data_IF_853785769569
#
_entry.id   IF_853785769569
#
_cell.length_a   1.000
_cell.length_b   1.000
_cell.length_c   1.000
_cell.angle_alpha   90.00
_cell.angle_beta   90.00
_cell.angle_gamma   90.00
#
_symmetry.space_group_name_H-M   'P 1'
#
loop_
_entity.id
_entity.type
_entity.pdbx_description
1 polymer ?
#
# COMPACT_ATOMS: atom_id res chain seq x y z
N UNK A 1 0.03 -23.46 -10.64
CA UNK A 1 -0.64 -22.54 -9.47
C UNK A 1 0.07 -21.40 -10.13
N UNK A 2 -1.20 -20.38 -9.96
CA UNK A 2 -0.69 -19.14 -10.40
C UNK A 2 0.02 -18.64 -9.19
N UNK A 3 1.37 -18.04 -9.30
CA UNK A 3 2.02 -17.54 -8.77
C UNK A 3 1.76 -16.27 -7.99
N UNK A 4 1.79 -15.66 -6.67
CA UNK A 4 1.26 -14.80 -5.87
C UNK A 4 2.02 -13.85 -6.48
N UNK A 5 1.51 -12.62 -6.64
CA UNK A 5 2.22 -11.48 -6.81
C UNK A 5 2.43 -10.84 -5.70
N UNK A 6 3.14 -9.55 -5.71
CA UNK A 6 3.26 -8.39 -4.66
C UNK A 6 1.79 -7.93 -4.34
N UNK A 7 1.00 -7.33 -5.81
CA UNK A 7 0.08 -6.80 -5.31
C UNK A 7 -1.22 -7.72 -5.00
N UNK A 8 -1.20 -9.16 -5.10
CA UNK A 8 -2.18 -9.86 -4.15
C UNK A 8 -1.81 -9.86 -2.60
N UNK A 9 -0.50 -10.20 -2.29
CA UNK A 9 -0.21 -9.65 -0.95
C UNK A 9 -0.89 -8.02 -0.53
N UNK A 10 -0.58 -7.41 -1.26
CA UNK A 10 -0.97 -5.51 -1.22
C UNK A 10 -2.94 -6.13 -0.61
N UNK A 11 -3.86 -6.59 -1.38
CA UNK A 11 -4.91 -6.20 -1.60
C UNK A 11 -5.14 -7.36 -0.17
N UNK A 12 -4.73 -8.47 -0.09
CA UNK A 12 -4.87 -9.27 1.13
C UNK A 12 -4.49 -8.00 2.55
N UNK A 13 -3.18 -7.57 2.56
CA UNK A 13 -2.87 -6.74 3.58
C UNK A 13 -4.34 -5.81 3.88
N UNK A 14 -5.09 -4.96 2.50
CA UNK A 14 -5.73 -4.07 2.46
C UNK A 14 -7.50 -4.82 3.50
N UNK A 15 -7.47 -6.01 3.01
CA UNK A 15 -8.28 -6.48 3.47
C UNK A 15 -8.84 -7.00 5.19
N UNK A 16 -7.26 -7.46 5.38
CA UNK A 16 -6.74 -7.80 6.89
C UNK A 16 -6.98 -6.17 7.76
N UNK A 17 -6.51 -4.78 7.42
CA UNK A 17 -6.63 -3.94 7.83
C UNK A 17 -8.03 -3.64 7.69
N UNK A 18 -8.76 -3.53 7.22
CA UNK A 18 -10.26 -3.32 7.25
C UNK A 18 -11.33 -3.71 7.60
N UNK A 19 -10.63 -5.50 8.09
CA UNK A 19 -11.56 -6.53 8.85
C UNK A 19 -11.16 -5.91 10.32
N UNK A 20 -9.97 -5.89 10.43
CA UNK A 20 -9.58 -5.19 11.88
C UNK A 20 -10.22 -4.36 12.84
N UNK A 21 -10.01 -3.02 11.54
CA UNK A 21 -10.99 -1.83 11.58
C UNK A 21 -12.46 -2.37 12.64
N UNK A 22 -13.08 -2.75 11.12
CA UNK A 22 -14.76 -3.45 11.64
C UNK A 22 -14.72 -3.86 12.56
N UNK A 23 -13.74 -4.90 13.13
CA UNK A 23 -14.36 -5.91 14.05
C UNK A 23 -14.05 -5.69 15.66
N UNK A 24 -12.66 -4.89 15.50
CA UNK A 24 -12.16 -4.61 17.25
C UNK A 24 -11.89 -3.33 17.09
N UNK A 25 -11.14 -2.62 16.11
CA UNK A 25 -10.37 -1.42 16.72
C UNK A 25 -11.39 -0.02 16.80
N UNK A 26 -12.23 -0.45 15.60
CA UNK A 26 -13.80 0.50 16.02
C UNK A 26 -14.22 0.80 17.24
N UNK A 27 -13.75 -0.05 18.55
CA UNK A 27 -14.62 -0.10 19.94
C UNK A 27 -13.36 -0.08 20.80
N UNK A 28 -11.82 -0.69 20.49
CA UNK A 28 -10.44 -0.54 21.17
C UNK A 28 -9.67 -0.38 20.46
N UNK A 29 -9.20 1.28 20.34
CA UNK A 29 -8.31 2.12 19.42
C UNK A 29 -6.52 1.49 20.28
N UNK A 30 -6.54 0.27 20.70
CA UNK A 30 -5.24 -0.03 21.14
C UNK A 30 -5.03 -0.81 19.71
N UNK A 31 -6.03 -1.24 18.88
CA UNK A 31 -5.90 -1.81 17.88
C UNK A 31 -5.49 -1.17 16.19
N UNK A 32 -5.87 0.15 16.56
CA UNK A 32 -5.47 0.89 15.07
C UNK A 32 -4.43 0.97 14.95
N UNK A 33 -3.24 0.51 15.97
CA UNK A 33 -2.09 0.17 15.21
C UNK A 33 -1.41 -0.91 14.39
N UNK A 34 -3.07 -2.15 14.54
CA UNK A 34 -2.51 -2.97 13.83
C UNK A 34 -2.88 -2.46 12.39
N UNK A 35 -4.25 -2.31 12.19
CA UNK A 35 -5.19 -1.32 11.12
C UNK A 35 -3.92 -0.51 10.20
N UNK A 36 -2.91 0.27 11.11
CA UNK A 36 -2.06 0.98 10.39
C UNK A 36 -0.43 0.55 9.71
N UNK A 37 -0.02 -0.56 10.76
CA UNK A 37 0.95 -1.94 10.33
C UNK A 37 0.19 -2.01 8.72
N UNK A 38 -1.08 -2.94 8.74
CA UNK A 38 -1.76 -3.27 7.39
C UNK A 38 -1.54 -2.62 6.36
N UNK A 39 -2.12 -1.21 6.78
CA UNK A 39 -2.22 0.18 5.76
C UNK A 39 -0.85 0.32 4.79
N UNK A 40 0.37 0.13 5.74
CA UNK A 40 1.77 0.44 5.54
C UNK A 40 2.38 -1.00 4.47
N UNK A 41 2.01 -1.82 5.05
CA UNK A 41 2.31 -3.08 4.14
C UNK A 41 1.52 -3.17 2.92
N UNK A 42 0.07 -3.21 2.62
CA UNK A 42 -0.44 -2.85 1.93
C UNK A 42 0.11 -1.81 0.52
N UNK A 43 0.35 -0.83 1.12
CA UNK A 43 1.22 0.92 0.37
C UNK A 43 2.36 -0.13 -0.29
N UNK A 44 3.44 -0.71 0.96
CA UNK A 44 4.78 -0.54 0.24
C UNK A 44 4.55 -1.66 -0.76
N UNK A 45 4.07 -3.01 -0.69
CA UNK A 45 3.78 -3.75 -1.32
C UNK A 45 2.94 -3.55 -2.72
N UNK A 46 2.53 -3.08 -3.05
CA UNK A 46 1.67 -2.36 -4.65
C UNK A 46 2.74 -1.45 -4.99
N UNK A 47 3.43 -0.47 -4.27
CA UNK A 47 4.47 0.30 -4.90
C UNK A 47 5.64 -0.51 -5.61
N UNK A 48 6.11 -1.40 -4.81
CA UNK A 48 7.20 -2.45 -5.19
C UNK A 48 6.49 -3.30 -6.38
N UNK A 49 5.60 -3.66 -6.49
CA UNK A 49 4.98 -4.50 -7.24
C UNK A 49 5.02 -3.67 -8.61
N UNK A 50 4.60 -1.92 -8.92
CA UNK A 50 4.90 -1.33 -9.25
C UNK A 50 6.27 -1.15 -10.34
N UNK A 51 6.99 -1.35 -9.27
CA UNK A 51 8.77 -1.00 -9.88
C UNK A 51 9.19 -2.20 -10.48
N UNK A 52 8.65 -3.09 -9.62
CA UNK A 52 8.57 -4.61 -10.95
C UNK A 52 8.20 -4.60 -11.72
N UNK A 53 6.93 -4.25 -12.48
CA UNK A 53 6.40 -4.24 -13.04
C UNK A 53 7.04 -3.30 -14.42
N UNK A 54 8.15 -2.29 -14.12
CA UNK A 54 8.45 -1.63 -14.83
C UNK A 54 9.97 -1.69 -14.99
N UNK A 55 10.75 -2.85 -14.49
CA UNK A 55 12.02 -3.55 -14.21
C UNK A 55 12.87 -2.47 -13.38
N UNK A 56 12.09 -2.23 -12.76
CA UNK A 56 13.00 -1.37 -11.40
C UNK A 56 13.33 -2.01 -10.55
N UNK A 57 14.86 -2.29 -10.01
CA UNK A 57 15.07 -2.80 -8.84
C UNK A 57 15.30 -1.57 -7.68
N UNK A 58 14.57 -2.31 -6.94
CA UNK A 58 14.84 -1.65 -5.17
C UNK A 58 15.24 -2.45 -4.34
N UNK A 59 15.75 -1.29 -3.41
CA UNK A 59 16.74 -1.93 -2.10
C UNK A 59 15.89 -2.45 -1.37
N UNK A 60 16.28 -2.90 -0.30
CA UNK A 60 15.62 -3.79 1.00
C UNK A 60 15.56 -2.82 1.92
N UNK A 61 14.00 -1.86 1.60
CA UNK A 61 13.87 -0.95 2.84
C UNK A 61 12.14 -1.25 2.55
N UNK A 62 11.87 -0.52 4.02
CA UNK A 62 10.20 -0.67 4.15
C UNK A 62 10.02 1.18 3.85
N UNK A 63 10.77 1.54 3.39
CA UNK A 63 10.22 2.92 3.28
C UNK A 63 9.81 3.69 2.16
N UNK A 64 8.49 3.97 2.08
CA UNK A 64 7.48 3.82 1.44
C UNK A 64 8.01 5.25 0.32
N UNK A 65 8.13 6.39 1.10
CA UNK A 65 9.23 7.93 0.21
C UNK A 65 10.42 7.71 -0.29
N UNK A 66 10.85 6.59 0.01
CA UNK A 66 12.44 6.33 -0.46
C UNK A 66 11.96 5.66 -2.01
N UNK A 67 10.87 4.49 -2.06
CA UNK A 67 10.21 3.50 -3.16
C UNK A 67 9.56 4.77 -3.67
N UNK A 68 8.70 5.76 -3.65
CA UNK A 68 8.55 7.09 -4.17
C UNK A 68 9.27 7.76 -5.00
N UNK A 69 10.65 8.20 -4.38
CA UNK A 69 11.35 9.30 -5.58
C UNK A 69 12.30 8.06 -6.12
N UNK A 70 12.14 6.53 -6.08
CA UNK A 70 13.30 5.87 -7.08
C UNK A 70 11.98 5.05 -7.83
N UNK A 71 10.39 5.29 -7.78
CA UNK A 71 9.44 5.82 -9.05
C UNK A 71 9.94 6.56 -9.62
N UNK A 72 10.08 7.65 -9.26
CA UNK A 72 9.89 9.01 -9.90
C UNK A 72 11.15 9.18 -10.84
N UNK A 73 12.54 8.69 -10.07
CA UNK A 73 13.65 9.23 -10.63
C UNK A 73 13.37 8.37 -12.09
N UNK A 74 13.13 6.66 -11.80
CA UNK A 74 12.82 5.89 -12.92
C UNK A 74 11.69 6.04 -14.13
N UNK A 75 10.83 7.60 -14.02
CA UNK A 75 9.61 7.76 -14.45
C UNK A 75 8.85 6.52 -14.36
N UNK A 76 8.91 5.89 -13.76
CA UNK A 76 7.65 5.19 -13.20
C UNK A 76 5.99 5.47 -12.79
N UNK A 77 5.02 5.34 -13.25
CA UNK A 77 3.93 5.90 -12.87
C UNK A 77 3.57 5.70 -11.95
N UNK A 78 3.07 5.94 -10.17
CA UNK A 78 2.64 5.17 -9.22
C UNK A 78 1.49 5.22 -9.40
N UNK A 79 0.97 6.46 -9.81
CA UNK A 79 -1.00 6.05 -9.58
C UNK A 79 -1.33 6.73 -7.80
N UNK A 80 -0.58 7.68 -7.66
CA UNK A 80 -0.31 7.72 -6.35
C UNK A 80 -2.03 8.79 -6.20
N UNK A 81 -2.68 8.95 -5.01
CA UNK A 81 -3.50 10.15 -4.98
C UNK A 81 -2.41 11.12 -4.11
N UNK A 82 -3.24 12.18 -3.79
CA UNK A 82 -2.24 13.52 -2.93
C UNK A 82 -2.06 13.04 -1.83
N UNK A 83 -3.28 12.06 -0.90
CA UNK A 83 -3.00 11.91 0.50
C UNK A 83 -1.90 10.85 0.30
N UNK A 84 -1.88 10.00 -0.11
CA UNK A 84 -0.56 9.17 -0.17
C UNK A 84 1.08 9.86 -0.37
N UNK A 85 1.16 10.52 -1.36
CA UNK A 85 2.08 11.04 -1.92
C UNK A 85 2.87 11.84 -0.15
N UNK A 86 1.91 13.43 -0.15
CA UNK A 86 2.10 13.99 0.91
C UNK A 86 1.91 13.28 2.17
N UNK A 87 1.97 12.14 2.42
CA UNK A 87 1.83 11.42 3.98
C UNK A 87 2.97 10.18 4.13
N UNK A 88 3.27 10.09 2.83
CA UNK A 88 4.51 8.89 2.89
C UNK A 88 5.52 8.96 4.06
N UNK A 89 6.07 9.92 4.10
CA UNK A 89 7.01 9.80 5.46
C UNK A 89 6.03 9.12 6.49
N UNK A 90 4.70 9.57 6.90
CA UNK A 90 4.17 9.03 7.55
C UNK A 90 4.11 7.46 7.80
N UNK A 91 3.41 7.15 6.83
CA UNK A 91 3.27 5.74 6.44
C UNK A 91 4.53 4.77 6.82
N UNK A 92 5.67 5.79 6.08
CA UNK A 92 7.25 4.76 6.86
C UNK A 92 6.90 4.53 7.96
N UNK A 93 6.73 5.49 8.95
CA UNK A 93 6.87 5.49 10.28
C UNK A 93 6.07 4.38 11.02
N UNK A 94 4.89 4.11 10.52
CA UNK A 94 3.85 3.29 10.81
C UNK A 94 4.14 1.98 10.93
N UNK A 95 5.33 1.50 9.60
CA UNK A 95 6.15 0.24 9.99
C UNK A 95 6.70 0.00 11.10
N UNK A 96 7.49 0.62 11.97
CA UNK A 96 8.42 0.36 13.14
C UNK A 96 7.51 0.74 13.90
N UNK A 97 7.09 2.05 13.95
CA UNK A 97 6.51 2.68 15.20
C UNK A 97 4.90 1.88 16.27
N UNK A 98 4.22 1.45 15.01
CA UNK A 98 3.17 0.67 15.67
C UNK A 98 3.72 -1.12 16.13
N UNK A 99 4.28 -1.61 16.16
CA UNK A 99 5.25 -2.28 16.25
C UNK A 99 6.17 -2.81 17.70
N UNK A 100 7.11 -1.34 17.53
CA UNK A 100 7.91 -1.21 18.72
C UNK A 100 7.51 -0.48 19.60
N UNK A 101 7.20 0.68 19.81
CA UNK A 101 6.79 1.79 20.18
C UNK A 101 5.90 1.62 21.53
N UNK A 102 6.13 0.82 22.72
CA UNK A 102 4.85 1.08 23.56
C UNK A 102 4.41 2.40 23.74
N UNK A 103 2.84 2.13 24.16
CA UNK A 103 1.89 3.42 24.02
C UNK A 103 1.92 3.84 22.58
N UNK A 104 2.53 4.10 21.84
CA UNK A 104 2.10 4.71 20.11
C UNK A 104 0.95 4.16 20.18
N UNK A 105 -0.10 5.34 19.58
CA UNK A 105 -1.53 5.10 19.16
C UNK A 105 -1.86 5.73 18.43
N UNK A 106 -2.41 5.39 17.18
CA UNK A 106 -2.87 5.95 15.91
C UNK A 106 -4.03 6.18 16.14
N UNK A 107 -4.09 7.92 15.56
CA UNK A 107 -5.30 8.38 15.32
C UNK A 107 -6.58 8.21 14.71
N UNK A 108 -7.65 7.61 14.96
CA UNK A 108 -8.51 6.58 14.38
C UNK A 108 -9.21 7.62 13.21
N UNK A 109 -9.44 9.17 12.89
CA UNK A 109 -9.22 10.19 11.86
C UNK A 109 -8.08 9.79 10.79
N UNK A 110 -7.07 9.26 11.05
CA UNK A 110 -5.88 9.13 10.37
C UNK A 110 -5.78 7.69 9.51
N UNK A 111 -6.36 6.85 10.29
CA UNK A 111 -6.48 5.08 9.77
C UNK A 111 -7.85 5.70 8.63
N UNK A 112 -8.65 5.96 9.29
CA UNK A 112 -10.39 6.20 8.30
C UNK A 112 -9.80 6.30 7.30
N UNK A 113 -9.37 8.06 6.86
CA UNK A 113 -8.70 8.81 5.74
C UNK A 113 -7.81 8.03 4.98
N UNK A 114 -6.90 6.77 5.70
CA UNK A 114 -5.64 5.94 5.31
C UNK A 114 -6.53 4.52 4.43
N UNK A 115 -7.63 3.98 5.09
CA UNK A 115 -7.81 2.95 4.63
C UNK A 115 -8.89 3.56 3.17
N UNK A 116 -9.72 4.42 3.03
CA UNK A 116 -9.88 4.70 1.77
C UNK A 116 -9.21 5.39 1.02
N UNK A 117 -8.54 6.36 1.63
CA UNK A 117 -7.01 6.74 0.42
C UNK A 117 -6.61 5.19 -0.18
N UNK A 118 -5.92 4.37 0.92
CA UNK A 118 -5.25 2.95 0.27
C UNK A 118 -6.47 2.29 -0.85
N UNK A 119 -7.58 2.00 -0.36
CA UNK A 119 -8.41 1.40 -1.17
C UNK A 119 -8.88 2.08 -2.70
N UNK A 120 -8.99 2.99 -2.43
CA UNK A 120 -8.76 4.30 -4.02
C UNK A 120 -8.08 3.59 -4.75
N UNK A 121 -6.69 3.79 -4.11
CA UNK A 121 -5.28 3.83 -4.48
C UNK A 121 -5.21 1.95 -5.30
N UNK A 122 -5.03 1.47 -4.64
CA UNK A 122 -5.59 -0.09 -4.78
C UNK A 122 -6.19 -0.25 -6.29
N UNK A 123 -7.27 0.34 -6.04
CA UNK A 123 -8.47 0.11 -7.23
C UNK A 123 -8.22 0.81 -8.44
N UNK A 124 -7.53 1.73 -8.85
CA UNK A 124 -6.87 2.53 -9.27
C UNK A 124 -5.45 1.51 -10.15
N UNK A 125 -5.07 0.95 -9.43
CA UNK A 125 -3.85 -0.09 -9.63
C UNK A 125 -4.20 -0.99 -10.51
N UNK A 126 -5.43 -1.87 -9.83
CA UNK A 126 -5.98 -2.60 -10.35
C UNK A 126 -6.66 -2.80 -11.50
N UNK A 127 -7.11 -1.57 -12.30
CA UNK A 127 -7.78 -1.10 -12.93
C UNK A 127 -7.07 -1.25 -13.93
N UNK A 128 -5.39 -0.24 -14.33
CA UNK A 128 -4.59 0.03 -14.87
C UNK A 128 -3.73 -1.73 -15.58
N UNK A 129 -3.53 -2.66 -14.70
CA UNK A 129 -3.15 -3.97 -14.42
C UNK A 129 -3.93 -4.86 -15.43
N UNK A 130 -5.29 -4.77 -15.39
CA UNK A 130 -6.12 -5.48 -16.08
C UNK A 130 -6.32 -5.05 -17.45
N UNK A 131 -6.54 -3.16 -17.56
CA UNK A 131 -6.52 -2.48 -18.56
C UNK A 131 -4.85 -3.04 -19.69
N UNK A 132 -4.36 -3.03 -19.20
CA UNK A 132 -2.32 -3.63 -19.84
C UNK A 132 -2.53 -5.28 -20.03
N UNK A 133 -2.82 -5.90 -19.37
CA UNK A 133 -3.36 -7.06 -20.03
C UNK A 133 -4.41 -7.35 -21.14
N UNK A 134 -5.23 -6.89 -21.67
CA UNK A 134 -6.53 -6.78 -22.41
C UNK A 134 -5.67 -6.27 -23.41
N UNK A 135 -4.66 -5.43 -23.73
CA UNK A 135 -3.98 -4.45 -24.14
C UNK A 135 -2.89 -5.82 -25.16
N UNK A 136 -2.34 -6.22 -24.68
CA UNK A 136 -1.12 -6.74 -24.65
C UNK A 136 -2.27 -8.61 -25.57
N UNK A 137 -2.70 -9.49 -25.11
CA UNK A 137 -3.70 -10.18 -25.73
C UNK A 137 -4.20 -9.93 -27.22
N UNK A 138 -4.06 -8.83 -27.33
CA UNK A 138 -4.72 -7.95 -28.75
C UNK A 138 -3.88 -7.87 -29.69
N UNK A 139 -2.36 -7.78 -29.39
CA UNK A 139 -1.21 -8.19 -29.98
C UNK A 139 -0.13 -9.01 -30.72
N UNK A 140 -1.43 -10.35 -30.07
CA UNK A 140 -0.77 -11.54 -30.55
C UNK A 140 -1.90 -12.28 -31.92
N UNK A 141 -2.58 -11.28 -32.67
CA UNK A 141 -3.63 -11.68 -33.81
C UNK A 141 -3.14 -11.19 -34.80
#
# INVERSE_FOLDING_TARGET
>A
MNNETLFDKAKQNLKVAESIYSTIAINDEAYLNYVGYHIQQALELSIKYMLEMNGVNYPKTRDIDQLIRLANINNVNLYLNEYIDDHSEMFSLWEARTRYILNYRLERRKIERSLTETKSYLDVIDKMINCHMENNEGLEM
#
